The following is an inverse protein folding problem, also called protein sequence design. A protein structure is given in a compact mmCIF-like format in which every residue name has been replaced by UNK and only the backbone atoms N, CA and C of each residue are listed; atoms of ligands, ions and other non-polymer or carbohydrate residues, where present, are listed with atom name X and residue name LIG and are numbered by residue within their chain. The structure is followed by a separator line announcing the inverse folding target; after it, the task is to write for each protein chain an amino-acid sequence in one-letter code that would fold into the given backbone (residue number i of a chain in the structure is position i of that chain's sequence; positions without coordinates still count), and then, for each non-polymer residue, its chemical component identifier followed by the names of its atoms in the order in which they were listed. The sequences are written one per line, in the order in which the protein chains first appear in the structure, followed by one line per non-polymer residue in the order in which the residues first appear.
data_IF_041361125290
#
_entry.id   IF_041361125290
#
_cell.length_a   1.000
_cell.length_b   1.000
_cell.length_c   1.000
_cell.angle_alpha   90.00
_cell.angle_beta   90.00
_cell.angle_gamma   90.00
#
_symmetry.space_group_name_H-M   'P 1'
#
loop_
_entity.id
_entity.type
_entity.pdbx_description
1 polymer ?
#
# COMPACT_ATOMS: atom_id res chain seq x y z
N UNK A 1 -59.86 -8.50 2.99
CA UNK A 1 -58.58 -8.65 2.04
C UNK A 1 -56.99 -7.63 3.15
N UNK A 2 -56.60 -9.11 3.66
CA UNK A 2 -55.57 -8.84 4.62
C UNK A 2 -54.15 -8.54 3.80
N UNK A 3 -53.72 -7.68 4.04
CA UNK A 3 -52.42 -7.39 4.00
C UNK A 3 -51.34 -8.72 4.38
N UNK A 4 -50.53 -8.97 3.59
CA UNK A 4 -49.62 -10.37 3.53
C UNK A 4 -47.93 -9.03 3.95
N UNK A 5 -47.85 -9.29 5.23
CA UNK A 5 -46.70 -8.61 5.76
C UNK A 5 -45.25 -9.61 5.65
N UNK A 6 -44.58 -9.21 4.78
CA UNK A 6 -43.25 -10.30 3.82
C UNK A 6 -42.76 -10.49 5.54
N UNK A 7 -42.75 -11.06 6.28
CA UNK A 7 -41.65 -11.51 7.36
C UNK A 7 -40.24 -11.85 6.53
N UNK A 8 -39.80 -10.50 6.52
CA UNK A 8 -37.87 -10.64 6.53
C UNK A 8 -37.08 -11.48 7.29
N UNK A 9 -37.06 -12.65 7.06
CA UNK A 9 -36.19 -14.03 7.49
C UNK A 9 -34.81 -13.10 7.67
N UNK A 10 -34.67 -12.59 9.18
CA UNK A 10 -33.56 -12.16 9.27
C UNK A 10 -32.52 -13.72 9.81
N UNK A 11 -31.86 -13.90 8.46
CA UNK A 11 -30.98 -14.46 8.59
C UNK A 11 -30.04 -14.42 9.95
N UNK A 12 -29.46 -15.52 10.99
CA UNK A 12 -28.65 -15.16 11.77
C UNK A 12 -27.22 -15.49 11.46
N UNK A 13 -26.59 -14.54 10.27
CA UNK A 13 -25.52 -14.87 9.78
C UNK A 13 -24.05 -14.81 10.40
N UNK A 14 -24.34 -14.44 11.70
CA UNK A 14 -23.38 -14.33 12.71
C UNK A 14 -22.12 -15.65 13.05
N UNK A 15 -22.27 -16.81 12.80
CA UNK A 15 -21.98 -17.71 14.00
C UNK A 15 -21.56 -19.09 12.06
N UNK A 16 -21.35 -18.40 10.71
CA UNK A 16 -20.68 -19.41 9.58
C UNK A 16 -19.04 -18.79 10.38
N UNK A 17 -18.17 -19.33 10.89
CA UNK A 17 -16.76 -19.52 10.08
C UNK A 17 -16.25 -19.76 8.85
N UNK A 18 -14.84 -18.99 9.32
CA UNK A 18 -14.41 -18.65 7.45
C UNK A 18 -14.54 -19.84 6.95
N UNK A 19 -15.27 -19.30 5.36
CA UNK A 19 -15.24 -20.07 4.27
C UNK A 19 -13.73 -20.82 3.81
N UNK A 20 -14.04 -22.00 3.04
CA UNK A 20 -12.69 -22.25 2.52
C UNK A 20 -11.76 -21.37 1.79
N UNK A 21 -12.25 -20.33 0.61
CA UNK A 21 -11.49 -19.46 0.12
C UNK A 21 -11.05 -18.15 1.06
N UNK A 22 -12.01 -18.03 1.99
CA UNK A 22 -11.51 -16.57 3.36
C UNK A 22 -10.05 -16.81 3.92
N UNK A 23 -9.89 -18.87 4.14
CA UNK A 23 -8.65 -19.19 4.80
C UNK A 23 -7.10 -19.61 3.44
N UNK A 24 -7.73 -19.64 2.22
CA UNK A 24 -6.78 -19.52 1.50
C UNK A 24 -6.06 -17.93 1.60
N UNK A 25 -6.87 -17.04 0.96
CA UNK A 25 -6.54 -15.87 1.28
C UNK A 25 -5.75 -15.52 2.25
N UNK A 26 -6.38 -15.82 3.50
CA UNK A 26 -5.44 -15.45 4.75
C UNK A 26 -4.32 -16.22 4.53
N UNK A 27 -4.11 -17.57 3.90
CA UNK A 27 -2.63 -18.63 3.84
C UNK A 27 -1.87 -17.42 3.23
N UNK A 28 -1.95 -17.12 1.62
CA UNK A 28 -0.94 -16.11 0.96
C UNK A 28 -1.07 -15.04 1.67
N UNK A 29 -1.51 -14.39 2.40
CA UNK A 29 -1.45 -13.36 3.00
C UNK A 29 -0.32 -13.43 4.23
N UNK A 30 -0.62 -14.17 4.83
CA UNK A 30 0.25 -14.67 6.28
C UNK A 30 1.93 -15.20 5.17
N UNK A 31 1.88 -15.92 4.04
CA UNK A 31 2.96 -16.41 3.49
C UNK A 31 3.62 -14.58 2.42
N UNK A 32 3.18 -14.18 2.24
CA UNK A 32 3.60 -12.70 1.69
C UNK A 32 3.74 -11.67 2.86
N UNK A 33 3.19 -11.89 4.52
CA UNK A 33 3.97 -11.42 5.24
C UNK A 33 5.15 -11.71 5.74
N UNK A 34 5.33 -12.64 5.81
CA UNK A 34 6.94 -13.58 5.93
C UNK A 34 7.48 -13.39 5.20
N UNK A 35 7.27 -13.31 4.03
CA UNK A 35 8.40 -13.12 3.11
C UNK A 35 8.89 -11.41 2.89
N UNK A 36 7.89 -10.79 3.33
CA UNK A 36 8.03 -9.65 3.43
C UNK A 36 8.86 -8.69 4.85
N UNK A 37 8.73 -9.75 5.76
CA UNK A 37 9.37 -9.64 6.80
C UNK A 37 10.91 -10.02 6.48
N UNK A 38 10.79 -11.60 6.61
CA UNK A 38 12.36 -11.77 5.65
C UNK A 38 12.90 -11.03 4.95
N UNK A 39 12.44 -10.17 3.89
CA UNK A 39 13.37 -9.58 3.08
C UNK A 39 13.76 -7.91 4.33
N UNK A 40 13.00 -7.93 4.69
CA UNK A 40 13.57 -6.39 5.44
C UNK A 40 14.71 -6.81 6.33
N UNK A 41 14.17 -8.01 7.20
CA UNK A 41 15.28 -8.54 8.10
C UNK A 41 16.69 -9.05 7.38
N UNK A 42 16.64 -9.25 5.89
CA UNK A 42 17.98 -9.59 5.31
C UNK A 42 18.80 -8.06 5.26
N UNK A 43 17.78 -7.11 4.61
CA UNK A 43 18.51 -5.68 4.52
C UNK A 43 18.65 -5.23 5.39
N UNK A 44 18.02 -4.90 6.70
CA UNK A 44 18.69 -4.56 7.87
C UNK A 44 19.59 -5.38 8.65
N UNK A 45 20.06 -6.69 8.19
CA UNK A 45 21.08 -7.16 9.00
C UNK A 45 22.22 -7.28 7.85
N UNK A 46 22.09 -7.01 6.58
CA UNK A 46 23.10 -6.59 5.66
C UNK A 46 23.53 -4.94 6.18
N UNK A 47 22.49 -4.03 6.32
CA UNK A 47 23.01 -2.79 7.07
C UNK A 47 24.43 -2.65 7.67
N UNK A 48 23.36 -3.91 9.29
CA UNK A 48 24.24 -3.88 10.46
C UNK A 48 25.26 -4.75 9.86
N UNK A 49 26.05 -5.55 9.39
CA UNK A 49 27.05 -5.73 8.81
C UNK A 49 27.58 -5.05 8.09
N UNK A 50 27.09 -4.18 7.97
CA UNK A 50 28.17 -3.49 6.92
C UNK A 50 28.70 -1.97 7.17
N UNK A 51 27.84 -1.53 8.52
CA UNK A 51 27.45 -0.37 9.41
C UNK A 51 28.68 -0.57 10.53
N UNK A 52 28.54 0.51 11.45
CA UNK A 52 29.51 1.34 12.76
C UNK A 52 28.87 0.27 13.60
N UNK A 53 27.55 0.08 13.97
CA UNK A 53 26.88 -0.61 14.68
C UNK A 53 27.62 -1.67 15.25
N UNK A 54 27.69 -2.21 16.62
CA UNK A 54 28.28 -3.45 17.02
C UNK A 54 27.54 -4.95 16.88
N UNK A 55 28.50 -5.67 16.34
CA UNK A 55 27.87 -7.07 15.76
C UNK A 55 26.94 -7.68 16.63
N UNK A 56 26.49 -8.34 16.97
CA UNK A 56 25.46 -9.44 18.40
C UNK A 56 26.33 -10.02 18.95
N UNK A 57 27.73 -10.56 18.34
CA UNK A 57 28.67 -11.65 19.01
C UNK A 57 29.95 -10.58 19.84
N UNK A 58 29.68 -9.32 19.48
CA UNK A 58 31.09 -8.08 19.84
C UNK A 58 30.05 -7.22 21.45
N UNK A 59 28.65 -7.04 21.52
CA UNK A 59 27.97 -6.27 22.30
C UNK A 59 27.86 -6.66 23.39
N UNK A 60 28.03 -6.27 24.62
CA UNK A 60 27.47 -6.56 25.92
C UNK A 60 26.21 -5.98 25.94
N UNK A 61 25.22 -5.10 25.58
CA UNK A 61 24.24 -4.52 25.35
C UNK A 61 23.23 -5.19 23.79
N UNK A 62 22.48 -6.12 23.46
CA UNK A 62 22.11 -6.38 22.38
C UNK A 62 21.25 -5.26 21.85
N UNK A 63 20.37 -4.46 22.51
CA UNK A 63 19.25 -3.74 22.16
C UNK A 63 19.58 -2.72 22.08
N UNK A 64 20.74 -1.71 22.38
CA UNK A 64 21.51 -0.15 21.98
C UNK A 64 21.68 -0.83 20.57
N UNK A 65 22.83 -2.23 20.38
CA UNK A 65 23.16 -2.48 18.99
C UNK A 65 22.48 -2.35 18.13
N UNK A 66 21.34 -3.09 18.28
CA UNK A 66 20.08 -2.94 17.74
C UNK A 66 19.35 -2.08 17.43
N UNK A 67 19.39 -0.99 18.38
CA UNK A 67 18.77 0.26 17.93
C UNK A 67 19.48 1.56 16.95
N UNK A 68 21.34 0.81 17.02
CA UNK A 68 21.78 2.02 16.26
C UNK A 68 21.80 1.06 15.01
N UNK A 69 21.99 -0.13 14.98
CA UNK A 69 21.61 -0.62 13.77
C UNK A 69 20.23 -0.24 13.02
N UNK A 70 19.79 0.51 13.56
CA UNK A 70 18.08 0.50 13.33
C UNK A 70 18.10 1.79 12.80
N UNK A 71 19.07 2.73 13.48
CA UNK A 71 19.30 4.14 12.89
C UNK A 71 19.73 4.80 11.76
N UNK A 72 21.03 3.70 11.66
CA UNK A 72 21.64 3.54 10.33
C UNK A 72 20.86 2.85 9.41
N UNK A 73 20.01 1.94 9.27
CA UNK A 73 19.17 1.56 8.35
C UNK A 73 17.97 2.59 7.90
N UNK A 74 18.02 3.27 9.07
CA UNK A 74 17.06 4.74 8.60
C UNK A 74 17.67 5.33 7.87
N UNK A 75 18.64 5.82 8.27
CA UNK A 75 19.91 6.81 7.58
C UNK A 75 20.36 5.90 6.44
N UNK A 76 20.44 5.21 6.11
CA UNK A 76 20.81 4.67 4.33
C UNK A 76 19.13 4.43 4.08
N UNK A 77 18.47 4.10 4.48
CA UNK A 77 16.92 4.89 3.58
C UNK A 77 16.68 5.82 2.77
N UNK A 78 17.02 6.64 4.09
CA UNK A 78 16.39 8.16 4.48
C UNK A 78 17.55 8.61 3.22
N UNK A 79 19.18 8.44 3.05
CA UNK A 79 19.75 8.84 1.75
C UNK A 79 19.82 8.70 0.58
N UNK A 80 18.85 7.11 0.34
CA UNK A 80 18.34 6.59 -1.01
C UNK A 80 17.46 7.29 -1.41
N UNK A 81 16.48 7.66 -0.55
CA UNK A 81 15.04 8.76 -0.91
C UNK A 81 16.03 9.92 -1.21
N UNK A 82 16.47 10.58 -0.90
CA UNK A 82 17.38 11.67 -1.26
C UNK A 82 17.90 11.55 -2.02
N UNK A 83 18.39 10.51 -2.85
CA UNK A 83 19.51 10.32 -4.08
C UNK A 83 18.62 10.84 -5.92
N UNK A 84 17.26 9.83 -5.32
CA UNK A 84 16.43 9.15 -6.60
C UNK A 84 15.85 10.55 -7.33
N UNK A 85 15.33 10.48 -8.50
CA UNK A 85 15.07 11.59 -9.31
C UNK A 85 13.60 11.91 -8.56
N UNK A 86 12.85 13.11 -9.45
CA UNK A 86 11.58 13.77 -8.61
C UNK A 86 10.43 12.28 -8.59
N UNK A 87 10.43 12.21 -9.98
CA UNK A 87 10.41 11.07 -11.16
C UNK A 87 9.95 10.01 -10.10
N UNK A 88 10.68 9.57 -9.68
CA UNK A 88 11.13 8.19 -8.76
C UNK A 88 10.45 8.55 -6.96
N UNK A 89 10.70 9.12 -6.48
CA UNK A 89 10.14 9.82 -5.30
C UNK A 89 8.63 9.91 -5.34
N UNK A 90 8.03 10.58 -6.64
CA UNK A 90 6.51 10.50 -6.63
C UNK A 90 5.47 9.03 -7.18
N UNK A 91 6.58 8.64 -7.84
CA UNK A 91 5.98 7.18 -7.79
C UNK A 91 6.01 6.12 -7.20
N UNK A 92 7.09 6.16 -6.17
CA UNK A 92 7.55 5.75 -4.73
C UNK A 92 6.60 6.05 -3.67
N UNK A 93 6.20 7.25 -3.40
CA UNK A 93 5.01 7.89 -2.76
C UNK A 93 4.00 7.37 -2.83
N UNK A 94 3.56 7.62 -4.61
CA UNK A 94 1.93 7.29 -4.86
C UNK A 94 1.99 5.57 -4.16
N UNK A 95 2.75 4.86 -4.73
CA UNK A 95 2.65 3.87 -4.53
C UNK A 95 2.37 3.47 -2.94
N UNK A 96 3.37 3.50 -2.34
CA UNK A 96 3.79 3.06 -0.97
C UNK A 96 2.57 4.10 -0.40
N UNK A 97 1.66 5.13 -0.34
CA UNK A 97 0.46 5.80 0.08
C UNK A 97 -0.62 4.74 -0.43
N UNK A 98 -0.58 4.06 -1.85
CA UNK A 98 -1.87 3.12 -2.02
C UNK A 98 -1.95 1.89 -1.18
N UNK A 99 -0.55 1.42 -1.06
CA UNK A 99 0.06 0.15 -0.39
C UNK A 99 -0.97 0.18 1.19
N UNK A 100 -0.28 1.07 1.65
CA UNK A 100 -0.37 1.66 2.84
C UNK A 100 -1.88 1.96 3.48
N UNK A 101 -2.64 2.66 2.70
CA UNK A 101 -3.72 3.19 2.64
C UNK A 101 -5.05 1.30 2.40
N UNK A 102 -4.64 1.11 1.40
CA UNK A 102 -5.30 -0.38 1.20
C UNK A 102 -5.09 -1.26 2.59
N UNK A 103 -3.90 -1.41 3.03
CA UNK A 103 -3.81 -2.49 4.13
C UNK A 103 -4.13 -2.16 5.40
N UNK A 104 -4.49 -0.64 5.40
CA UNK A 104 -5.16 0.07 6.61
C UNK A 104 -6.25 0.24 6.08
N UNK A 105 -7.11 -0.19 5.41
CA UNK A 105 -8.58 -0.26 5.19
C UNK A 105 -9.02 -1.60 5.41
N UNK A 106 -8.44 -2.67 4.40
CA UNK A 106 -8.53 -4.13 4.88
C UNK A 106 -8.51 -4.36 6.26
N UNK A 107 -7.26 -3.90 7.32
CA UNK A 107 -7.33 -4.39 8.03
C UNK A 107 -7.97 -3.71 9.16
N UNK A 108 -8.69 -2.56 9.26
CA UNK A 108 -9.45 -1.81 9.74
C UNK A 108 -11.30 -3.01 9.65
N UNK A 109 -11.19 -3.09 8.52
CA UNK A 109 -12.77 -4.05 8.47
C UNK A 109 -12.48 -5.41 8.78
N UNK A 110 -11.60 -5.70 8.48
CA UNK A 110 -10.92 -7.26 8.94
C UNK A 110 -11.49 -6.84 10.64
N UNK A 111 -10.70 -6.49 11.40
CA UNK A 111 -10.62 -5.68 12.75
C UNK A 111 -11.90 -5.50 13.20
N UNK A 112 -13.14 -5.08 12.35
CA UNK A 112 -14.28 -5.10 12.76
C UNK A 112 -15.23 -6.19 12.67
N UNK A 113 -14.92 -7.00 12.05
CA UNK A 113 -15.15 -8.70 11.60
C UNK A 113 -15.38 -9.32 12.44
N UNK A 114 -17.04 -8.82 13.15
CA UNK A 114 -17.45 -9.65 14.67
C UNK A 114 -17.71 -8.74 15.35
N UNK A 115 -17.60 -7.18 15.47
CA UNK A 115 -17.09 -6.03 16.67
C UNK A 115 -17.59 -4.94 16.28
N UNK A 116 -18.39 -4.35 16.85
CA UNK A 116 -19.23 -3.25 16.40
C UNK A 116 -18.38 -1.78 16.18
N UNK A 117 -17.48 -2.04 16.58
CA UNK A 117 -16.46 -0.69 16.76
C UNK A 117 -15.46 -1.29 16.96
N UNK A 118 -13.86 -1.00 16.51
CA UNK A 118 -12.60 -0.54 15.88
C UNK A 118 -11.87 0.56 16.48
N UNK A 119 -11.62 1.07 17.87
CA UNK A 119 -10.61 2.09 18.13
C UNK A 119 -11.94 3.26 17.64
N UNK A 120 -11.12 4.33 17.02
CA UNK A 120 -11.95 5.88 16.79
C UNK A 120 -13.06 5.29 15.36
N UNK A 121 -12.56 4.08 14.81
CA UNK A 121 -13.02 4.09 13.08
C UNK A 121 -15.08 3.67 13.63
N UNK A 122 -15.86 4.63 13.04
CA UNK A 122 -17.27 4.21 12.77
C UNK A 122 -17.66 3.93 11.20
N UNK A 123 -18.73 3.44 11.24
CA UNK A 123 -19.31 3.70 9.75
C UNK A 123 -19.11 5.39 9.19
N UNK A 124 -18.53 5.71 8.26
CA UNK A 124 -19.42 7.12 7.85
C UNK A 124 -20.44 7.13 7.08
N UNK A 125 -21.59 7.71 8.12
CA UNK A 125 -22.87 8.63 7.61
C UNK A 125 -22.78 9.72 7.95
N UNK A 126 -23.40 9.55 6.66
CA UNK A 126 -24.18 11.12 6.17
C UNK A 126 -25.45 11.38 6.28
N UNK A 127 -25.88 11.80 7.25
CA UNK A 127 -27.75 11.50 7.52
C UNK A 127 -28.28 9.94 7.83
N UNK A 128 -28.45 9.28 6.70
CA UNK A 128 -29.49 8.17 6.71
C UNK A 128 -28.13 7.21 5.90
N UNK A 129 -27.67 7.86 5.30
CA UNK A 129 -26.70 7.07 4.32
C UNK A 129 -25.69 6.34 4.66
N UNK A 130 -25.25 5.28 4.79
CA UNK A 130 -23.71 4.85 4.76
C UNK A 130 -23.06 5.17 3.35
N UNK A 131 -21.82 5.92 3.33
CA UNK A 131 -21.17 6.50 2.68
C UNK A 131 -19.56 5.30 2.42
N UNK A 132 -19.89 4.66 1.88
CA UNK A 132 -18.38 3.84 1.20
C UNK A 132 -17.03 4.87 1.34
N UNK A 133 -15.98 3.94 1.90
CA UNK A 133 -14.70 4.77 1.84
C UNK A 133 -14.11 5.20 0.43
N UNK A 134 -14.93 3.97 -0.42
CA UNK A 134 -14.44 4.17 -2.35
C UNK A 134 -14.61 5.51 -2.85
N UNK A 135 -16.23 6.25 -1.82
CA UNK A 135 -16.31 7.89 -2.91
C UNK A 135 -15.63 8.81 -2.29
N UNK A 136 -15.46 8.68 -1.14
CA UNK A 136 -14.21 9.99 -0.57
C UNK A 136 -12.65 9.55 -1.11
N UNK A 137 -12.51 8.48 -1.35
CA UNK A 137 -11.22 7.96 -2.32
C UNK A 137 -11.22 8.24 -3.34
N UNK A 138 -12.90 8.11 -4.15
CA UNK A 138 -12.54 8.72 -5.96
C UNK A 138 -12.13 10.20 -6.00
N UNK A 139 -12.87 10.77 -4.74
CA UNK A 139 -12.84 12.50 -4.81
C UNK A 139 -11.72 12.81 -4.16
N UNK A 140 -10.95 12.11 -3.66
CA UNK A 140 -9.39 12.45 -3.31
C UNK A 140 -8.55 11.93 -4.69
N UNK A 141 -9.02 11.39 -5.12
CA UNK A 141 -8.07 10.68 -6.08
C UNK A 141 -7.99 11.67 -7.83
N UNK A 142 -9.49 12.33 -7.67
CA UNK A 142 -9.90 13.18 -8.88
C UNK A 142 -9.07 14.59 -8.71
N UNK A 143 -9.04 14.91 -7.41
CA UNK A 143 -8.41 15.92 -6.99
C UNK A 143 -7.25 16.30 -6.86
N UNK A 144 -6.80 15.11 -6.38
CA UNK A 144 -5.09 15.29 -6.42
C UNK A 144 -4.50 14.88 -7.46
N UNK A 145 -4.49 14.56 -8.62
CA UNK A 145 -4.72 14.01 -9.63
C UNK A 145 -4.93 15.29 -11.03
N UNK A 146 -6.22 16.26 -10.38
CA UNK A 146 -6.61 17.10 -11.10
C UNK A 146 -5.71 18.72 -10.71
N UNK A 147 -5.49 18.44 -9.61
CA UNK A 147 -4.12 19.59 -9.12
C UNK A 147 -2.66 19.45 -9.31
N UNK A 148 -2.45 18.01 -9.67
CA UNK A 148 -1.23 17.70 -10.03
C UNK A 148 -0.98 18.11 -11.25
N UNK A 149 -1.69 18.17 -12.78
CA UNK A 149 -1.97 18.69 -13.89
C UNK A 149 -1.85 19.82 -14.07
N UNK A 150 -2.61 20.64 -13.10
CA UNK A 150 -2.96 22.30 -13.31
C UNK A 150 -1.33 23.19 -12.96
N UNK A 151 -1.12 22.04 -11.54
CA UNK A 151 0.12 22.93 -10.78
C UNK A 151 1.27 22.75 -11.03
N UNK A 152 1.93 24.08 -11.15
CA UNK A 152 3.34 24.27 -11.52
C UNK A 152 4.86 23.79 -10.26
N UNK A 153 4.02 24.50 -9.47
CA UNK A 153 4.74 23.68 -8.15
C UNK A 153 5.33 22.43 -7.57
N UNK A 154 6.88 22.37 -8.08
CA UNK A 154 7.01 20.98 -7.98
C UNK A 154 7.08 20.35 -6.20
N UNK A 155 7.06 21.43 -5.66
CA UNK A 155 7.04 21.13 -4.16
C UNK A 155 5.42 20.58 -3.90
N UNK A 156 4.57 20.41 -4.56
CA UNK A 156 3.38 19.71 -4.59
C UNK A 156 2.87 18.71 -5.09
N UNK A 157 3.97 18.30 -6.17
CA UNK A 157 3.91 17.40 -6.90
C UNK A 157 4.21 15.96 -5.79
N UNK A 158 5.11 15.78 -4.62
CA UNK A 158 5.22 14.64 -3.83
C UNK A 158 3.63 14.45 -2.87
N UNK A 159 3.25 15.44 -2.61
CA UNK A 159 2.04 15.24 -1.31
C UNK A 159 0.79 14.76 -1.91
N UNK A 160 0.76 15.86 -3.85
CA UNK A 160 -0.61 15.17 -4.78
C UNK A 160 -0.30 13.46 -4.84
N UNK A 161 0.98 13.15 -4.69
CA UNK A 161 1.16 12.25 -5.03
C UNK A 161 0.52 10.35 -4.01
N UNK A 162 1.03 11.28 -2.77
CA UNK A 162 0.86 10.43 -1.73
C UNK A 162 -1.18 10.90 -1.27
N UNK A 163 -1.75 11.98 -2.02
CA UNK A 163 -2.94 12.07 -1.90
C UNK A 163 -3.50 11.02 -2.68
N UNK A 164 -2.87 11.26 -4.38
CA UNK A 164 -3.95 10.01 -5.04
C UNK A 164 -3.17 8.85 -4.66
N UNK A 165 -2.45 8.11 -3.87
CA UNK A 165 -2.37 7.08 -3.77
C UNK A 165 -3.04 6.35 -2.68
N UNK A 166 -3.06 7.15 -1.43
CA UNK A 166 -4.09 7.01 -0.23
C UNK A 166 -5.65 7.22 -1.17
N UNK A 167 -6.26 7.82 -2.26
CA UNK A 167 -7.21 8.33 -2.91
C UNK A 167 -7.34 6.21 -3.33
N UNK A 168 -6.81 6.12 -3.95
CA UNK A 168 -6.73 4.71 -5.24
C UNK A 168 -6.88 3.65 -4.03
N UNK A 169 -6.38 3.64 -2.84
CA UNK A 169 -6.06 3.09 -1.49
C UNK A 169 -7.63 2.74 -0.73
N UNK A 170 -8.18 3.62 -1.24
CA UNK A 170 -9.68 3.03 -0.82
C UNK A 170 -10.60 3.22 -1.92
N UNK A 171 -10.66 3.58 -2.33
CA UNK A 171 -11.06 3.22 -3.93
C UNK A 171 -11.14 1.51 -4.20
N UNK A 172 -9.82 0.85 -4.05
CA UNK A 172 -9.70 -0.29 -4.74
C UNK A 172 -9.77 -1.24 -3.95
N UNK A 173 -9.90 -0.94 -2.41
CA UNK A 173 -10.69 -1.51 -1.21
C UNK A 173 -11.74 -1.91 -1.46
N UNK A 174 -12.81 -1.81 -2.23
CA UNK A 174 -14.24 -1.94 -2.64
C UNK A 174 -14.29 -2.64 -3.88
N UNK A 175 -13.34 -2.47 -4.88
CA UNK A 175 -13.75 -2.95 -6.35
C UNK A 175 -14.35 -3.74 -6.70
N UNK A 176 -14.81 -4.41 -6.13
CA UNK A 176 -16.10 -5.56 -6.26
C UNK A 176 -17.02 -4.61 -5.95
N UNK A 177 -17.39 -3.93 -5.41
CA UNK A 177 -18.79 -3.71 -4.89
C UNK A 177 -19.09 -2.15 -6.26
N UNK A 178 -18.12 -1.50 -6.80
CA UNK A 178 -17.81 -1.17 -8.08
C UNK A 178 -18.17 -1.41 -9.37
N UNK A 179 -17.65 -3.15 -9.56
CA UNK A 179 -17.82 -3.56 -10.54
C UNK A 179 -19.17 -4.57 -10.63
N UNK A 180 -19.45 -4.87 -9.57
CA UNK A 180 -21.02 -5.53 -9.07
C UNK A 180 -22.41 -4.68 -9.36
N UNK A 181 -22.43 -4.32 -10.37
CA UNK A 181 -23.99 -3.92 -10.49
C UNK A 181 -24.81 -4.53 -11.57
N UNK A 182 -24.64 -5.58 -12.17
CA UNK A 182 -25.57 -6.57 -12.22
C UNK A 182 -24.86 -7.75 -12.89
N UNK A 183 -25.30 -8.56 -11.82
CA UNK A 183 -25.03 -10.27 -12.82
C UNK A 183 -23.67 -10.72 -12.83
N UNK A 184 -23.40 -11.94 -12.52
CA UNK A 184 -22.27 -13.21 -12.81
C UNK A 184 -21.08 -13.41 -12.33
N UNK A 185 -20.24 -13.69 -11.66
CA UNK A 185 -20.82 -15.38 -11.24
C UNK A 185 -19.40 -15.81 -10.33
N UNK A 186 -18.44 -15.74 -10.01
CA UNK A 186 -17.54 -16.37 -10.10
C UNK A 186 -16.30 -16.53 -8.69
N UNK A 187 -16.69 -15.51 -8.14
CA UNK A 187 -15.58 -15.25 -7.14
C UNK A 187 -15.89 -14.65 -5.31
N UNK A 188 -15.67 -15.19 -4.13
CA UNK A 188 -16.40 -14.15 -3.13
C UNK A 188 -15.97 -12.53 -3.15
N UNK A 189 -16.89 -11.85 -3.72
CA UNK A 189 -16.51 -10.48 -3.47
C UNK A 189 -15.75 -9.94 -3.10
N UNK A 190 -14.96 -10.77 -2.02
CA UNK A 190 -13.99 -9.88 -1.63
C UNK A 190 -12.63 -10.04 -2.05
N UNK A 191 -12.34 -11.21 -2.86
CA UNK A 191 -11.18 -12.02 -3.40
C UNK A 191 -11.27 -11.15 -4.86
N UNK A 192 -12.03 -10.42 -5.56
CA UNK A 192 -12.03 -9.77 -7.00
C UNK A 192 -11.34 -8.40 -6.39
N UNK A 193 -11.49 -7.61 -5.36
CA UNK A 193 -10.82 -6.66 -5.28
C UNK A 193 -9.46 -6.53 -4.87
N UNK A 194 -8.97 -7.70 -3.80
CA UNK A 194 -7.84 -8.07 -3.21
C UNK A 194 -6.99 -8.21 -4.56
N UNK A 195 -7.80 -9.71 -5.86
CA UNK A 195 -6.88 -9.64 -7.02
C UNK A 195 -6.81 -8.50 -7.95
N UNK A 196 -7.60 -7.76 -8.33
CA UNK A 196 -6.99 -5.99 -8.84
C UNK A 196 -6.38 -5.18 -8.35
N UNK A 197 -6.62 -5.11 -6.78
CA UNK A 197 -5.14 -4.34 -5.97
C UNK A 197 -3.77 -4.81 -5.96
N UNK A 198 -3.71 -6.07 -5.83
CA UNK A 198 -2.45 -6.44 -5.85
C UNK A 198 -2.05 -6.40 -7.21
N UNK A 199 -3.03 -6.75 -8.12
CA UNK A 199 -2.48 -6.63 -9.82
C UNK A 199 -2.02 -5.14 -10.27
N UNK A 200 -2.70 -4.09 -10.05
CA UNK A 200 -2.26 -2.71 -9.83
C UNK A 200 -1.42 -2.58 -8.94
N UNK A 201 -1.06 -3.07 -7.77
CA UNK A 201 0.59 -2.83 -7.26
C UNK A 201 1.41 -3.17 -7.44
N UNK A 202 1.54 -4.54 -8.13
CA UNK A 202 2.25 -5.44 -8.68
C UNK A 202 3.01 -3.91 -10.18
N UNK A 203 1.82 -3.73 -10.89
CA UNK A 203 2.02 -2.83 -11.77
C UNK A 203 2.93 -1.67 -11.80
N UNK A 204 2.51 -0.73 -10.88
CA UNK A 204 2.99 0.09 -10.16
C UNK A 204 4.49 0.17 -9.38
N UNK A 205 4.07 -0.93 -8.94
CA UNK A 205 5.86 -1.46 -8.11
C UNK A 205 6.94 -1.95 -9.62
N UNK A 206 6.59 -2.97 -10.29
CA UNK A 206 7.20 -3.14 -12.03
C UNK A 206 7.63 -1.77 -12.52
N UNK A 207 6.42 -0.43 -12.48
CA UNK A 207 7.21 0.44 -13.31
C UNK A 207 8.02 1.54 -12.46
N UNK A 208 7.38 1.70 -11.12
CA UNK A 208 9.02 1.80 -10.30
C UNK A 208 10.43 1.41 -10.52
N UNK A 209 10.49 -0.14 -10.63
CA UNK A 209 11.79 -0.76 -10.36
C UNK A 209 12.01 -0.53 -11.95
N UNK A 210 11.68 -0.34 -12.99
CA UNK A 210 11.83 -0.05 -14.35
C UNK A 210 12.44 1.31 -14.47
N UNK A 211 12.03 2.37 -13.88
CA UNK A 211 11.81 3.98 -13.90
C UNK A 211 13.46 3.69 -13.17
N UNK A 212 13.95 2.96 -12.30
CA UNK A 212 14.93 3.25 -11.79
C UNK A 212 15.78 2.58 -12.14
N UNK A 213 15.38 1.23 -13.39
CA UNK A 213 16.81 0.76 -13.75
C UNK A 213 17.47 1.52 -15.03
N UNK A 214 16.36 2.33 -15.84
CA UNK A 214 16.64 2.89 -17.10
C UNK A 214 17.23 4.18 -16.42
N UNK A 215 16.69 5.08 -15.46
CA UNK A 215 17.50 5.92 -14.95
C UNK A 215 19.11 5.95 -14.60
N UNK A 216 19.13 4.69 -14.05
CA UNK A 216 20.70 4.42 -13.37
C UNK A 216 21.39 4.22 -14.86
N UNK A 217 20.83 3.22 -15.57
CA UNK A 217 21.78 2.96 -16.63
C UNK A 217 22.05 4.22 -17.31
N UNK A 218 21.19 5.09 -17.71
CA UNK A 218 21.22 6.67 -18.53
C UNK A 218 22.61 7.15 -17.79
N UNK A 219 22.35 7.33 -16.64
CA UNK A 219 23.88 7.93 -15.80
C UNK A 219 24.90 7.50 -16.33
N UNK A 220 25.10 5.85 -16.22
CA UNK A 220 25.99 5.20 -16.68
C UNK A 220 26.77 5.32 -17.86
N UNK A 221 25.74 4.97 -19.06
CA UNK A 221 26.17 5.27 -20.21
C UNK A 221 26.46 6.67 -20.89
N UNK A 222 25.67 7.60 -20.58
CA UNK A 222 25.56 9.01 -21.58
C UNK A 222 26.21 9.99 -19.74
N UNK A 223 26.71 10.27 -19.06
CA UNK A 223 27.12 11.05 -17.84
C UNK A 223 28.37 10.53 -18.17
N UNK A 224 28.76 9.05 -17.63
CA UNK A 224 30.26 8.71 -17.54
C UNK A 224 31.14 8.58 -18.71
N UNK A 225 30.31 8.40 -19.71
CA UNK A 225 30.73 7.92 -21.21
C UNK A 225 31.25 9.70 -21.49
N UNK A 226 30.81 10.59 -21.52
CA UNK A 226 30.71 12.04 -22.17
C UNK A 226 32.33 12.27 -21.42
N UNK A 227 32.46 12.37 -19.88
CA UNK A 227 33.70 12.84 -19.31
C UNK A 227 35.14 12.05 -19.65
N UNK A 228 34.67 10.98 -20.33
CA UNK A 228 35.80 10.17 -20.38
C UNK A 228 36.20 10.78 -22.28
N UNK A 229 35.58 11.79 -22.71
CA UNK A 229 35.39 12.08 -24.19
C UNK A 229 36.25 13.49 -24.39
N UNK A 230 35.85 14.38 -23.04
CA UNK A 230 36.57 15.66 -23.24
C UNK A 230 38.17 15.92 -22.56
N UNK A 231 38.56 14.65 -22.31
CA UNK A 231 39.98 14.86 -21.48
C UNK A 231 40.90 14.39 -22.99
N UNK A 232 40.54 13.86 -23.49
CA UNK A 232 41.77 13.92 -24.68
C UNK A 232 41.68 14.96 -25.96
#
# INVERSE_FOLDING_TARGET
MSRLYLRRRRDPGILRGWGPAERRTLGIGLIAGIAISAAVALEYGRVWRRGSAPLPRDSDDLLLAAEEAAAETALVAAAGYADVSPSEKILFNLLASFVATFALARGITYSLRGRATFGPFRDFRVGRRHIHHFVPGIALALASGTAAMVTRREELERPLAVAFGAGMGLTLDESALLLELEDVYWTPEGLLSVQITMATMALLAALALGLRFLRRGERIVLEEGSTSSTGR
#
